data_IF_957066214337
#
_entry.id   IF_957066214337
#
_cell.length_a   1.000
_cell.length_b   1.000
_cell.length_c   1.000
_cell.angle_alpha   90.00
_cell.angle_beta   90.00
_cell.angle_gamma   90.00
#
_symmetry.space_group_name_H-M   'P 1'
#
loop_
_entity.id
_entity.type
_entity.pdbx_description
1 polymer ?
#
# COMPACT_ATOMS: atom_id res chain seq x y z
N UNK A 1 3.82 -23.02 6.76
CA UNK A 1 3.60 -21.90 8.17
C UNK A 1 4.30 -20.57 7.68
N UNK A 2 3.69 -19.79 7.35
CA UNK A 2 3.91 -19.27 5.68
C UNK A 2 4.46 -17.46 5.74
N UNK A 3 5.92 -17.94 6.56
CA UNK A 3 6.71 -16.97 5.72
C UNK A 3 7.81 -17.65 5.47
N UNK A 4 7.65 -17.83 3.73
CA UNK A 4 8.64 -18.23 2.76
C UNK A 4 8.21 -16.99 1.83
N UNK A 5 7.93 -16.12 1.49
CA UNK A 5 7.29 -15.78 -0.04
C UNK A 5 7.96 -14.06 -0.06
N UNK A 6 8.84 -13.59 1.23
CA UNK A 6 9.02 -12.40 1.62
C UNK A 6 10.13 -12.12 0.87
N UNK A 7 10.38 -12.30 -0.41
CA UNK A 7 11.67 -12.07 -1.30
C UNK A 7 11.25 -11.45 -2.81
N UNK A 8 9.88 -11.47 -3.24
CA UNK A 8 9.24 -11.17 -4.04
C UNK A 8 9.07 -9.51 -4.50
N UNK A 9 8.30 -8.94 -3.26
CA UNK A 9 8.31 -6.99 -3.18
C UNK A 9 9.06 -6.29 -2.89
N UNK A 10 10.53 -6.56 -4.28
CA UNK A 10 11.49 -5.45 -3.79
C UNK A 10 12.00 -5.34 -5.44
N UNK A 11 11.35 -5.44 -6.34
CA UNK A 11 11.63 -5.25 -7.67
C UNK A 11 11.09 -4.92 -8.48
N UNK A 12 9.56 -3.66 -8.23
CA UNK A 12 9.03 -3.14 -9.16
C UNK A 12 8.60 -1.61 -8.27
N UNK A 13 9.66 -1.03 -7.81
CA UNK A 13 9.53 0.17 -7.85
C UNK A 13 10.67 0.71 -8.86
N UNK A 14 10.14 1.00 -10.16
CA UNK A 14 10.36 1.43 -11.14
C UNK A 14 9.30 2.76 -11.79
N UNK A 15 10.52 3.75 -11.87
CA UNK A 15 10.61 4.43 -12.57
C UNK A 15 9.13 5.37 -12.82
N UNK A 16 9.09 6.51 -11.75
CA UNK A 16 8.49 7.67 -11.95
C UNK A 16 9.33 8.57 -11.97
N UNK A 17 10.33 8.63 -13.39
CA UNK A 17 10.74 9.97 -13.92
C UNK A 17 9.36 10.59 -14.67
N UNK A 18 10.02 12.00 -13.86
CA UNK A 18 9.36 12.91 -15.33
C UNK A 18 7.77 13.12 -14.87
N UNK A 19 7.58 14.53 -14.55
CA UNK A 19 7.02 15.72 -15.18
C UNK A 19 5.57 15.13 -15.17
N UNK A 20 4.41 16.25 -14.87
CA UNK A 20 3.12 16.66 -14.90
C UNK A 20 1.98 15.40 -14.22
N UNK A 21 2.54 14.84 -13.30
CA UNK A 21 1.32 13.91 -12.86
C UNK A 21 0.40 14.20 -11.55
N UNK A 22 0.38 15.87 -11.40
CA UNK A 22 -0.69 16.02 -10.52
C UNK A 22 -2.10 15.45 -10.61
N UNK A 23 -2.29 15.10 -12.01
CA UNK A 23 -3.38 14.57 -12.23
C UNK A 23 -3.70 12.97 -12.20
N UNK A 24 -2.62 12.48 -12.60
CA UNK A 24 -2.68 10.86 -12.77
C UNK A 24 -2.33 10.53 -11.47
N UNK A 25 -2.68 10.47 -9.89
CA UNK A 25 -1.92 10.47 -9.06
C UNK A 25 -1.84 8.46 -8.56
N UNK A 26 -1.28 7.86 -8.65
CA UNK A 26 -1.28 6.52 -8.54
C UNK A 26 -0.55 6.26 -7.40
N UNK A 27 -1.33 5.66 -6.25
CA UNK A 27 -0.90 5.41 -4.83
C UNK A 27 0.53 4.42 -5.31
N UNK A 28 1.51 4.35 -4.66
CA UNK A 28 2.71 3.48 -4.64
C UNK A 28 2.65 2.27 -3.93
N UNK A 29 1.07 1.74 -3.66
CA UNK A 29 0.23 0.99 -2.91
C UNK A 29 -0.19 0.58 -3.76
N UNK A 30 -0.21 -0.72 -4.92
CA UNK A 30 -1.44 -1.92 -5.25
C UNK A 30 -2.18 -2.23 -4.53
N UNK A 31 -3.28 -2.63 -4.72
CA UNK A 31 -4.37 -4.12 -3.95
C UNK A 31 -3.71 -5.15 -3.57
N UNK A 32 -2.97 -5.59 -4.60
CA UNK A 32 -2.39 -6.84 -4.48
C UNK A 32 -1.55 -7.34 -3.34
N UNK A 33 -0.92 -6.03 -3.17
CA UNK A 33 0.40 -6.09 -2.39
C UNK A 33 -0.46 -5.93 -0.90
N UNK A 34 -1.59 -5.07 -0.71
CA UNK A 34 -2.29 -5.32 0.43
C UNK A 34 -2.65 -6.31 0.98
N UNK A 35 -3.37 -7.43 -0.18
CA UNK A 35 -3.75 -8.62 -0.03
C UNK A 35 -2.75 -9.48 0.33
N UNK A 36 -1.17 -9.72 -0.34
CA UNK A 36 -0.09 -10.11 -0.29
C UNK A 36 0.06 -9.81 1.76
N UNK A 37 0.23 -9.08 1.82
CA UNK A 37 0.70 -8.33 2.87
C UNK A 37 0.12 -8.68 4.15
N UNK A 38 -1.26 -8.67 4.24
CA UNK A 38 -2.17 -9.28 5.37
C UNK A 38 -2.96 -10.73 4.83
N UNK A 39 -2.44 -11.41 3.83
CA UNK A 39 -2.87 -12.92 3.13
C UNK A 39 -4.41 -12.59 3.43
N UNK A 40 -5.11 -11.39 2.75
CA UNK A 40 -6.55 -11.23 2.97
C UNK A 40 -7.41 -11.59 1.46
N UNK A 41 -8.07 -12.04 1.43
CA UNK A 41 -8.68 -11.87 -0.55
C UNK A 41 -9.42 -10.15 -0.10
N UNK A 42 -9.36 -10.24 -1.69
CA UNK A 42 -10.04 -9.40 -2.28
C UNK A 42 -11.37 -8.58 -1.52
N UNK A 43 -11.35 -7.34 -0.62
CA UNK A 43 -12.10 -7.28 0.52
C UNK A 43 -12.50 -5.45 0.34
N UNK A 44 -13.47 -4.99 0.80
CA UNK A 44 -13.71 -3.69 1.11
C UNK A 44 -12.38 -2.81 1.56
N UNK A 45 -12.02 -3.50 2.94
CA UNK A 45 -10.71 -2.98 3.01
C UNK A 45 -9.92 -2.60 2.63
N UNK A 46 -9.37 -3.30 1.52
CA UNK A 46 -8.24 -3.02 0.43
C UNK A 46 -8.63 -1.89 -0.05
N UNK A 47 -9.66 -1.62 -0.44
CA UNK A 47 -10.18 -0.63 -1.50
C UNK A 47 -9.84 1.05 -0.29
N UNK A 48 -10.36 0.75 1.19
CA UNK A 48 -10.39 1.80 1.79
C UNK A 48 -8.92 2.25 2.39
N UNK A 49 -8.32 1.16 2.51
CA UNK A 49 -6.83 1.34 2.47
C UNK A 49 -5.95 1.83 0.89
N UNK A 50 -6.35 1.99 0.63
CA UNK A 50 -5.91 2.34 -1.07
C UNK A 50 -6.22 3.83 -1.09
N UNK A 51 -7.73 4.23 -1.54
CA UNK A 51 -8.19 5.50 -0.79
C UNK A 51 -7.72 6.38 0.41
N UNK A 52 -7.40 5.59 1.26
CA UNK A 52 -6.51 6.23 2.47
C UNK A 52 -5.13 6.89 2.08
N UNK A 53 -4.84 5.93 1.82
CA UNK A 53 -3.16 6.11 1.47
C UNK A 53 -3.11 7.62 0.23
N UNK A 54 -3.93 7.28 -1.14
CA UNK A 54 -4.09 8.39 -1.64
C UNK A 54 -4.41 9.64 -0.70
N UNK A 55 -5.53 9.64 -0.20
CA UNK A 55 -5.81 11.01 0.59
C UNK A 55 -5.43 11.42 1.65
N UNK A 56 -4.29 10.39 2.11
CA UNK A 56 -3.17 10.91 3.20
C UNK A 56 -2.00 11.89 2.47
N UNK A 57 -1.47 11.08 1.08
CA UNK A 57 -0.56 11.87 0.01
C UNK A 57 -0.80 12.93 -0.54
N UNK A 58 -2.23 13.29 -0.54
CA UNK A 58 -2.84 14.32 -1.19
C UNK A 58 -3.38 15.04 0.30
N UNK A 59 -3.66 14.99 1.16
CA UNK A 59 -3.50 16.28 2.10
C UNK A 59 -1.82 16.56 2.60
N UNK A 60 -0.94 15.77 2.40
CA UNK A 60 0.16 15.55 2.63
C UNK A 60 1.14 15.19 4.31
N UNK A 61 0.01 14.55 4.43
CA UNK A 61 0.16 13.52 5.80
C UNK A 61 1.44 12.56 5.60
N UNK A 62 1.29 12.04 4.17
CA UNK A 62 2.28 10.70 3.97
C UNK A 62 2.94 11.65 2.72
N UNK A 63 4.39 10.90 2.49
CA UNK A 63 5.10 11.34 1.31
C UNK A 63 4.80 10.29 0.10
N UNK A 64 4.90 10.43 -1.13
CA UNK A 64 4.10 9.93 -2.30
C UNK A 64 5.90 8.53 -2.18
N UNK A 65 6.02 8.21 -1.80
CA UNK A 65 6.98 7.13 -1.52
C UNK A 65 6.78 5.62 -0.88
N UNK A 66 7.15 4.58 -1.26
CA UNK A 66 6.70 3.53 -1.06
C UNK A 66 6.55 3.40 0.60
N UNK A 67 7.59 3.65 1.07
CA UNK A 67 8.39 3.70 2.73
C UNK A 67 7.02 3.98 3.45
N UNK A 68 6.51 5.15 3.41
CA UNK A 68 5.43 5.88 4.11
C UNK A 68 3.83 5.88 3.60
N UNK A 69 4.13 5.50 2.64
CA UNK A 69 2.60 4.81 2.48
C UNK A 69 2.47 3.12 2.62
N UNK A 70 3.76 2.30 2.37
CA UNK A 70 3.85 0.96 3.37
C UNK A 70 3.46 0.78 4.43
N UNK A 71 4.03 2.04 5.40
CA UNK A 71 3.56 2.18 6.44
C UNK A 71 2.27 2.47 7.46
N UNK A 72 1.58 3.56 6.40
CA UNK A 72 0.29 4.01 6.54
C UNK A 72 -0.30 2.42 6.40
N UNK A 73 -0.60 1.64 5.16
CA UNK A 73 -0.95 0.43 4.77
C UNK A 73 -0.66 -0.16 6.02
N UNK A 74 0.10 -0.64 6.62
CA UNK A 74 0.41 -1.31 7.59
C UNK A 74 -0.30 -1.14 9.44
N UNK A 75 -0.37 0.43 8.93
CA UNK A 75 -1.24 1.35 10.18
C UNK A 75 -2.49 0.60 10.07
N UNK A 76 -3.08 1.00 8.56
CA UNK A 76 -3.97 1.29 8.74
C UNK A 76 -5.11 -0.42 8.28
N UNK A 77 -4.15 -1.37 8.34
CA UNK A 77 -4.65 -2.66 8.46
C UNK A 77 -4.59 -3.01 9.65
N UNK A 78 -3.40 -2.40 10.56
CA UNK A 78 -4.05 -2.99 11.66
C UNK A 78 -5.21 -2.45 12.21
N UNK A 79 -5.59 -0.59 12.23
CA UNK A 79 -6.63 -0.13 12.88
C UNK A 79 -7.73 -0.83 12.56
N UNK A 80 -8.10 -1.55 11.14
CA UNK A 80 -9.23 -2.47 10.62
C UNK A 80 -9.30 -3.69 11.29
N UNK A 81 -8.37 -4.24 12.05
CA UNK A 81 -8.26 -5.62 12.67
C UNK A 81 -7.67 -6.43 11.72
N UNK A 82 -7.31 -6.11 10.46
CA UNK A 82 -6.85 -7.11 9.77
C UNK A 82 -5.37 -7.24 10.35
N UNK A 83 -5.65 -8.66 11.19
CA UNK A 83 -4.32 -9.40 11.34
C UNK A 83 -3.53 -10.27 10.22
N UNK A 84 -2.22 -9.69 10.11
CA UNK A 84 -1.35 -10.80 9.39
C UNK A 84 -1.40 -11.77 10.62
N UNK A 85 -1.62 -13.09 9.29
CA UNK A 85 -2.08 -14.16 10.65
C UNK A 85 -0.67 -15.01 11.06
N UNK A 86 -0.81 -15.23 12.16
CA UNK A 86 0.47 -15.79 13.01
C UNK A 86 1.19 -16.73 12.61
#
# INVERSE_FOLDING_TARGET
>A
RYLRNFELVRLKLKEVEEKDNIRNFQPPIPGELIMETFDIPPCKEVGDIKNAIKDAILDGDVANNYDEAFALMLKLGKEMGLVSGS
#
